data_IF_473646576752
#
_entry.id   IF_473646576752
#
_cell.length_a   1.000
_cell.length_b   1.000
_cell.length_c   1.000
_cell.angle_alpha   90.00
_cell.angle_beta   90.00
_cell.angle_gamma   90.00
#
_symmetry.space_group_name_H-M   'P 1'
#
loop_
_entity.id
_entity.type
_entity.pdbx_description
1 polymer ?
#
# COMPACT_ATOMS: atom_id res chain seq x y z
N UNK A 1 6.98 9.88 23.21
CA UNK A 1 5.90 10.71 22.22
C UNK A 1 6.09 9.47 21.50
N UNK A 2 4.37 8.65 21.62
CA UNK A 2 4.11 8.38 20.71
C UNK A 2 3.50 9.41 19.30
N UNK A 3 3.46 8.98 18.32
CA UNK A 3 3.01 10.30 17.01
C UNK A 3 1.53 9.32 17.00
N UNK A 4 0.34 10.39 16.70
CA UNK A 4 -1.19 10.21 16.65
C UNK A 4 -0.69 9.76 14.90
N UNK A 5 -0.58 10.03 14.14
CA UNK A 5 -0.37 10.41 12.86
C UNK A 5 1.36 10.13 11.84
N UNK A 6 1.63 9.27 11.21
CA UNK A 6 2.98 9.32 10.67
C UNK A 6 2.40 9.70 9.31
N UNK A 7 3.09 11.39 8.59
CA UNK A 7 3.42 11.68 7.22
C UNK A 7 4.24 11.13 6.23
N UNK A 8 4.15 10.62 5.44
CA UNK A 8 5.46 10.92 4.24
C UNK A 8 5.36 11.16 2.98
N UNK A 9 6.34 11.27 2.00
CA UNK A 9 6.24 11.61 0.43
C UNK A 9 6.33 10.30 0.60
N UNK A 10 6.21 10.43 -0.94
CA UNK A 10 6.58 9.60 -2.13
C UNK A 10 7.69 8.56 -2.63
N UNK A 11 8.26 8.88 -1.79
CA UNK A 11 9.74 8.03 -1.51
C UNK A 11 9.46 6.90 -0.55
N UNK A 12 8.74 7.41 0.38
CA UNK A 12 8.34 6.38 1.62
C UNK A 12 7.34 5.52 1.04
N UNK A 13 6.30 6.41 0.69
CA UNK A 13 5.27 5.90 0.21
C UNK A 13 5.12 4.90 -0.50
N UNK A 14 5.86 4.89 -1.39
CA UNK A 14 6.05 3.47 -2.36
C UNK A 14 6.75 2.22 -1.85
N UNK A 15 7.21 2.57 -0.93
CA UNK A 15 8.25 0.94 0.09
C UNK A 15 7.08 0.41 0.81
N UNK A 16 6.90 -1.14 0.38
CA UNK A 16 6.50 -1.71 1.14
C UNK A 16 6.44 -2.28 2.40
N UNK A 17 8.24 -2.35 2.55
CA UNK A 17 8.74 -2.70 3.96
C UNK A 17 8.37 -1.40 4.60
N UNK A 18 8.52 -0.30 5.00
CA UNK A 18 8.31 0.65 5.48
C UNK A 18 6.76 0.89 5.92
N UNK A 19 5.34 0.59 4.94
CA UNK A 19 4.41 0.61 5.28
C UNK A 19 4.05 -0.81 5.90
N UNK A 20 4.87 -1.76 5.68
CA UNK A 20 4.50 -3.21 6.79
C UNK A 20 5.19 -2.79 7.60
N UNK A 21 6.15 -2.06 8.10
CA UNK A 21 6.31 -1.51 9.85
C UNK A 21 5.72 -0.59 10.40
N UNK A 22 4.64 0.42 9.63
CA UNK A 22 3.73 1.45 9.67
C UNK A 22 2.23 0.40 10.25
N UNK A 23 2.19 -0.68 9.50
CA UNK A 23 1.23 -1.75 9.76
C UNK A 23 1.25 -2.86 11.04
N UNK A 24 2.29 -3.03 11.28
CA UNK A 24 2.75 -3.45 12.53
C UNK A 24 2.91 -2.96 13.82
N UNK A 25 3.06 -1.95 13.78
CA UNK A 25 3.29 -1.08 15.07
C UNK A 25 1.72 -0.35 15.19
N UNK A 26 0.58 -0.39 14.05
CA UNK A 26 -0.75 -0.10 14.84
C UNK A 26 -0.76 1.34 14.14
N UNK A 27 0.10 1.88 13.53
CA UNK A 27 -0.35 2.98 13.45
C UNK A 27 -0.76 3.58 12.17
N UNK A 28 -1.61 4.80 12.52
CA UNK A 28 -2.18 5.34 11.21
C UNK A 28 -1.11 6.40 10.31
N UNK A 29 -1.25 6.17 9.07
CA UNK A 29 -0.63 6.80 8.44
C UNK A 29 -1.54 7.37 7.13
N UNK A 30 -0.40 9.01 6.20
CA UNK A 30 -1.06 9.09 5.40
C UNK A 30 0.55 9.19 4.59
N UNK A 31 0.24 8.49 3.58
CA UNK A 31 1.44 8.60 2.62
C UNK A 31 1.09 9.25 0.88
N UNK A 32 2.01 9.94 0.09
CA UNK A 32 1.67 10.31 -0.86
C UNK A 32 2.22 8.90 -1.85
N UNK A 33 1.22 8.22 -2.57
CA UNK A 33 1.86 7.33 -3.32
C UNK A 33 1.40 7.64 -4.82
N UNK A 34 2.33 7.35 -5.83
CA UNK A 34 2.50 7.64 -7.05
C UNK A 34 1.74 7.23 -7.79
N UNK A 35 0.72 7.87 -8.65
CA UNK A 35 -0.69 7.24 -9.61
C UNK A 35 -0.29 6.39 -10.67
N UNK A 36 0.92 5.85 -10.99
CA UNK A 36 1.43 4.48 -11.66
C UNK A 36 1.53 3.79 -10.79
N UNK A 37 1.46 3.76 -9.28
CA UNK A 37 1.75 2.54 -8.59
C UNK A 37 0.48 1.23 -8.83
N UNK A 38 1.11 -0.19 -8.72
CA UNK A 38 -0.03 -1.00 -8.77
C UNK A 38 -0.13 -1.61 -7.62
N UNK A 39 -1.38 -1.66 -7.41
CA UNK A 39 -1.83 -2.01 -6.02
C UNK A 39 -3.05 -3.32 -5.94
N UNK A 40 -3.35 -4.15 -5.10
CA UNK A 40 -3.74 -5.29 -4.89
C UNK A 40 -5.30 -4.57 -4.57
N UNK A 41 -6.30 -4.60 -4.85
CA UNK A 41 -7.72 -4.56 -3.95
C UNK A 41 -8.13 -5.20 -3.03
N UNK A 42 -7.89 -6.78 -3.75
CA UNK A 42 -8.09 -7.75 -2.63
C UNK A 42 -6.42 -8.19 -2.19
N UNK A 43 -6.17 -9.17 -0.68
CA UNK A 43 -4.74 -9.49 -0.24
C UNK A 43 -4.45 -10.79 -1.25
N UNK A 44 -3.49 -10.06 -2.51
CA UNK A 44 -3.49 -11.82 -2.98
C UNK A 44 -2.53 -12.31 -2.08
N UNK A 45 -2.77 -13.58 -3.38
CA UNK A 45 -2.16 -15.09 -2.99
C UNK A 45 -0.63 -15.43 -3.14
N UNK A 46 0.10 -14.79 -2.11
CA UNK A 46 1.64 -15.22 -2.28
C UNK A 46 2.23 -16.09 -1.89
N UNK A 47 3.21 -16.84 -2.92
CA UNK A 47 4.03 -18.29 -2.51
C UNK A 47 5.00 -18.21 -3.59
N UNK A 48 5.97 -19.48 -3.45
CA UNK A 48 7.11 -19.71 -4.36
C UNK A 48 6.38 -20.62 -5.57
N UNK A 49 6.28 -19.86 -6.92
CA UNK A 49 5.37 -21.55 -7.51
C UNK A 49 6.42 -23.29 -7.62
N UNK A 50 5.13 -23.70 -8.02
CA UNK A 50 5.49 -25.01 -8.13
C UNK A 50 6.61 -25.37 -9.02
N UNK A 51 7.83 -25.94 -8.88
CA UNK A 51 8.81 -25.95 -10.00
C UNK A 51 8.58 -27.18 -11.09
N UNK A 52 8.52 -26.86 -12.51
CA UNK A 52 8.00 -27.78 -13.29
C UNK A 52 8.85 -28.98 -13.32
N UNK A 53 8.05 -30.17 -13.46
CA UNK A 53 9.01 -31.06 -13.72
C UNK A 53 10.27 -31.25 -15.17
N UNK A 54 11.44 -31.54 -14.69
CA UNK A 54 11.85 -31.58 -16.04
C UNK A 54 12.62 -30.41 -16.13
N UNK A 55 12.45 -29.17 -14.93
CA UNK A 55 13.56 -28.09 -14.92
C UNK A 55 14.92 -28.43 -14.66
N UNK A 56 15.76 -27.99 -15.41
CA UNK A 56 17.14 -27.84 -14.69
C UNK A 56 17.73 -26.76 -14.25
N UNK A 57 18.68 -26.75 -12.91
CA UNK A 57 19.44 -25.98 -11.90
C UNK A 57 17.77 -25.84 -11.05
N UNK A 58 18.62 -24.91 -10.51
CA UNK A 58 17.94 -24.49 -8.99
C UNK A 58 16.00 -24.44 -8.78
N UNK A 59 15.64 -25.17 -8.30
CA UNK A 59 13.90 -24.87 -8.17
C UNK A 59 13.80 -23.73 -7.72
N UNK A 60 12.51 -23.51 -8.34
CA UNK A 60 11.88 -21.66 -7.91
C UNK A 60 11.94 -21.22 -6.33
N UNK A 61 12.51 -20.14 -6.11
CA UNK A 61 12.72 -19.50 -4.70
C UNK A 61 12.26 -18.23 -3.96
N UNK A 62 12.14 -17.58 -5.80
CA UNK A 62 11.82 -16.51 -5.38
C UNK A 62 9.80 -16.55 -5.11
N UNK A 63 9.44 -15.48 -3.68
CA UNK A 63 8.26 -15.35 -3.68
C UNK A 63 7.42 -14.52 -4.97
N UNK A 64 6.17 -15.32 -5.49
CA UNK A 64 5.55 -14.71 -6.31
C UNK A 64 3.97 -14.64 -6.52
N UNK A 65 3.22 -13.50 -6.72
CA UNK A 65 1.62 -13.34 -6.52
C UNK A 65 1.20 -15.12 -7.05
N UNK A 66 0.45 -16.01 -6.65
CA UNK A 66 -0.48 -17.06 -7.13
C UNK A 66 -1.12 -16.87 -7.93
N UNK A 67 -2.10 -15.87 -6.99
CA UNK A 67 -3.73 -15.62 -7.52
C UNK A 67 -3.98 -15.18 -8.99
N UNK A 68 -4.75 -15.01 -9.50
CA UNK A 68 -5.29 -14.58 -10.58
C UNK A 68 -5.62 -13.42 -10.88
N UNK A 69 -5.57 -12.44 -9.70
CA UNK A 69 -6.14 -11.11 -9.37
C UNK A 69 -4.94 -10.38 -9.87
N UNK A 70 -5.62 -9.26 -10.62
CA UNK A 70 -5.08 -8.24 -11.11
C UNK A 70 -4.37 -6.95 -10.62
N UNK A 71 -3.51 -6.62 -10.78
CA UNK A 71 -2.77 -5.40 -9.87
C UNK A 71 -3.74 -4.05 -10.30
N UNK A 72 -4.12 -3.15 -9.84
CA UNK A 72 -4.76 -1.96 -10.83
C UNK A 72 -3.88 -0.86 -10.30
N UNK A 73 -3.26 -0.02 -11.36
CA UNK A 73 -2.73 1.44 -11.13
C UNK A 73 -3.54 2.51 -10.04
N UNK A 74 -3.13 2.90 -8.90
CA UNK A 74 -3.84 4.10 -8.39
C UNK A 74 -4.61 4.87 -8.96
N UNK A 75 -4.33 5.58 -10.13
CA UNK A 75 -4.80 6.44 -11.36
C UNK A 75 -6.50 5.89 -11.47
N UNK A 76 -6.02 4.36 -11.95
CA UNK A 76 -7.93 3.78 -11.98
C UNK A 76 -8.88 3.77 -10.88
N UNK A 77 -8.32 4.35 -9.89
CA UNK A 77 -8.96 4.16 -8.56
C UNK A 77 -10.22 5.44 -8.22
N UNK A 78 -9.39 6.44 -9.21
CA UNK A 78 -9.90 7.88 -9.18
C UNK A 78 -11.43 7.97 -9.85
N UNK A 79 -12.53 8.42 -8.69
CA UNK A 79 -13.87 8.40 -8.78
C UNK A 79 -14.48 6.80 -7.90
N UNK A 80 -13.71 5.66 -8.03
CA UNK A 80 -14.10 4.82 -7.16
C UNK A 80 -15.08 4.66 -5.91
N UNK A 81 -16.30 4.81 -5.63
CA UNK A 81 -16.55 4.72 -4.55
C UNK A 81 -15.81 4.53 -3.11
N UNK A 82 -15.28 3.27 -3.14
CA UNK A 82 -14.52 2.90 -2.04
C UNK A 82 -13.32 3.95 -1.77
N UNK A 83 -12.98 4.72 -2.62
CA UNK A 83 -11.70 5.40 -2.89
C UNK A 83 -12.12 6.77 -2.36
N UNK A 84 -11.29 7.42 -1.47
CA UNK A 84 -11.97 9.10 -1.73
C UNK A 84 -10.13 9.79 -1.68
N UNK A 85 -10.12 10.55 -2.40
CA UNK A 85 -8.64 11.08 -2.92
C UNK A 85 -8.47 12.51 -2.21
N UNK A 86 -7.49 12.64 -1.66
CA UNK A 86 -7.22 14.45 -1.20
C UNK A 86 -6.21 14.52 -2.00
N UNK A 87 -6.51 16.22 -3.10
CA UNK A 87 -5.57 16.46 -3.51
C UNK A 87 -4.79 17.39 -2.65
N UNK A 88 -5.01 17.75 -1.31
CA UNK A 88 -3.47 18.55 -0.66
C UNK A 88 -3.97 18.07 0.82
N UNK A 89 -3.09 17.81 1.41
CA UNK A 89 -2.62 17.54 2.67
C UNK A 89 -1.82 18.87 3.45
N UNK A 90 -2.58 19.74 3.67
CA UNK A 90 -1.83 21.46 4.52
C UNK A 90 -1.72 20.53 5.69
N UNK A 91 -0.39 20.08 6.35
CA UNK A 91 0.14 20.30 7.16
C UNK A 91 0.55 21.43 7.90
N UNK A 92 -0.61 21.72 8.80
CA UNK A 92 -0.20 23.30 9.47
C UNK A 92 0.62 22.82 11.19
N UNK A 93 1.80 22.99 11.02
CA UNK A 93 2.84 22.62 12.24
C UNK A 93 2.45 23.66 13.08
N UNK A 94 1.58 23.69 13.62
CA UNK A 94 0.68 24.12 15.08
C UNK A 94 -0.60 23.55 15.20
N UNK A 95 -0.92 22.78 16.95
CA UNK A 95 -2.13 22.17 17.44
C UNK A 95 -3.19 22.91 16.65
N UNK A 96 -3.75 21.67 16.08
CA UNK A 96 -5.04 21.95 15.38
C UNK A 96 -5.96 21.39 14.09
N UNK A 97 -5.61 19.79 14.41
CA UNK A 97 -6.24 18.74 13.40
C UNK A 97 -8.21 19.07 13.88
N UNK A 98 -8.00 19.83 12.94
CA UNK A 98 -9.71 19.63 12.93
C UNK A 98 -9.73 18.48 12.18
N UNK A 99 -10.92 17.77 12.77
CA UNK A 99 -11.09 15.87 12.26
C UNK A 99 -10.84 15.33 11.32
N UNK A 100 -9.66 15.00 10.71
CA UNK A 100 -9.42 14.15 9.34
C UNK A 100 -10.87 13.24 8.99
N UNK A 101 -11.62 13.44 7.64
CA UNK A 101 -12.39 12.51 7.51
C UNK A 101 -11.34 11.42 7.16
N UNK A 102 -11.83 10.10 7.56
CA UNK A 102 -11.42 8.87 7.79
C UNK A 102 -12.05 8.30 6.72
N UNK A 103 -10.99 8.82 5.70
CA UNK A 103 -10.75 7.49 4.69
C UNK A 103 -10.63 6.40 4.55
N UNK A 104 -11.43 5.13 5.34
CA UNK A 104 -10.81 4.00 5.50
C UNK A 104 -10.89 3.44 4.29
N UNK A 105 -9.37 3.34 3.25
CA UNK A 105 -9.48 2.58 2.75
C UNK A 105 -8.47 1.85 2.67
N UNK A 106 -8.89 0.60 3.99
CA UNK A 106 -7.75 -0.36 3.72
C UNK A 106 -7.06 -0.94 2.82
N UNK A 107 -6.36 -0.24 1.88
CA UNK A 107 -5.65 -1.04 0.59
C UNK A 107 -4.71 -1.88 1.61
N UNK A 108 -4.90 -3.02 1.94
CA UNK A 108 -4.01 -4.13 2.53
C UNK A 108 -2.84 -4.50 0.91
N UNK A 109 -1.41 -3.91 1.02
CA UNK A 109 -0.66 -4.22 0.21
C UNK A 109 0.27 -5.71 0.80
#
# INVERSE_FOLDING_TARGET
MPFEVVTADSLYGRDSHFRAELDADDLIYVLDVPVTTRVYLSKPVVGVPETPPGKLGRPFSQVQVLSDEQSVEVRSLFGHPDFTFLSSIRCSVLGGFTEPVLASGSVKV
#
